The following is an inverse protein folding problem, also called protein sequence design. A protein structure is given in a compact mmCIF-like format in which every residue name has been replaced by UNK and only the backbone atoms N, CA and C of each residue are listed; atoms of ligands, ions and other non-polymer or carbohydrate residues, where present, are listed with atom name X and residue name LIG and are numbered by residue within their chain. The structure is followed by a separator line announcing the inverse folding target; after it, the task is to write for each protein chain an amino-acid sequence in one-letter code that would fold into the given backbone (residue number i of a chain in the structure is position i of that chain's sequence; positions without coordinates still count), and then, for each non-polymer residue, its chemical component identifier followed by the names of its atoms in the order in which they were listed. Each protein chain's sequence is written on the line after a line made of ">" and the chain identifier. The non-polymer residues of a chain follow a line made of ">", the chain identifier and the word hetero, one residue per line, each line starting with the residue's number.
data_IF_168691796726
#
_entry.id   IF_168691796726
#
_cell.length_a   1.000
_cell.length_b   1.000
_cell.length_c   1.000
_cell.angle_alpha   90.00
_cell.angle_beta   90.00
_cell.angle_gamma   90.00
#
_symmetry.space_group_name_H-M   'P 1'
#
loop_
_entity.id
_entity.type
_entity.pdbx_description
1 polymer ?
#
# COMPACT_ATOMS: atom_id res chain seq x y z
N UNK A 1 -15.98 -11.04 -3.21
CA UNK A 1 -17.09 -10.79 -2.51
C UNK A 1 -17.55 -12.16 -2.29
N UNK A 2 -18.21 -12.75 -3.56
CA UNK A 2 -18.95 -14.18 -4.24
C UNK A 2 -18.36 -15.27 -2.96
N UNK A 3 -17.00 -14.99 -3.02
CA UNK A 3 -15.72 -16.22 -2.20
C UNK A 3 -16.11 -15.98 -1.05
N UNK A 4 -16.60 -14.88 -0.66
CA UNK A 4 -16.18 -14.45 0.93
C UNK A 4 -17.74 -14.51 1.49
N UNK A 5 -18.82 -14.58 0.36
CA UNK A 5 -20.03 -14.92 0.81
C UNK A 5 -20.01 -16.40 1.50
N UNK A 6 -19.53 -17.18 0.69
CA UNK A 6 -19.43 -19.11 0.46
C UNK A 6 -18.50 -19.01 1.77
N UNK A 7 -17.39 -18.29 2.74
CA UNK A 7 -16.30 -18.53 3.37
C UNK A 7 -17.56 -18.63 4.78
N UNK A 8 -18.21 -16.84 4.61
CA UNK A 8 -18.73 -16.61 6.02
C UNK A 8 -19.76 -17.64 6.29
N UNK A 9 -20.43 -18.38 5.71
CA UNK A 9 -21.26 -19.55 6.31
C UNK A 9 -20.61 -20.80 6.77
N UNK A 10 -19.06 -20.90 6.47
CA UNK A 10 -18.50 -22.17 6.97
C UNK A 10 -18.07 -22.17 7.84
N UNK A 11 -18.74 -23.48 8.76
CA UNK A 11 -18.46 -23.75 10.34
C UNK A 11 -17.55 -23.31 10.79
N UNK A 12 -16.19 -23.70 10.08
CA UNK A 12 -14.94 -23.21 10.67
C UNK A 12 -14.52 -21.64 10.62
N UNK A 13 -15.38 -21.03 10.05
CA UNK A 13 -15.11 -19.37 10.01
C UNK A 13 -15.47 -19.07 11.02
N UNK A 14 -14.20 -18.39 11.39
CA UNK A 14 -14.16 -17.74 12.69
C UNK A 14 -14.04 -16.27 12.95
N UNK A 15 -14.38 -15.76 11.59
CA UNK A 15 -14.96 -14.27 11.58
C UNK A 15 -13.86 -13.42 11.26
N UNK A 16 -12.57 -13.72 11.14
CA UNK A 16 -11.50 -13.05 10.48
C UNK A 16 -10.88 -13.33 8.65
N UNK A 17 -11.33 -12.46 8.24
CA UNK A 17 -10.30 -12.40 6.76
C UNK A 17 -8.98 -11.78 7.01
N UNK A 18 -8.46 -12.69 6.50
CA UNK A 18 -6.77 -12.24 7.37
C UNK A 18 -6.10 -11.29 6.62
N UNK A 19 -6.37 -11.26 5.37
CA UNK A 19 -5.94 -10.26 3.97
C UNK A 19 -6.73 -10.33 2.99
N UNK A 20 -6.44 -9.11 2.78
CA UNK A 20 -6.92 -8.51 1.44
C UNK A 20 -6.14 -7.57 0.53
N UNK A 21 -5.08 -7.42 1.19
CA UNK A 21 -3.87 -7.14 1.13
C UNK A 21 -2.98 -7.05 -0.30
N UNK A 22 -1.86 -6.90 -0.63
CA UNK A 22 -0.73 -7.02 -1.67
C UNK A 22 0.04 -5.84 -2.21
N UNK A 23 1.35 -6.25 -2.25
CA UNK A 23 2.13 -5.30 -2.92
C UNK A 23 1.08 -3.90 -3.82
N UNK A 24 0.74 -4.02 -4.46
CA UNK A 24 0.01 -3.30 -5.49
C UNK A 24 -1.58 -3.67 -4.99
N UNK A 25 -2.29 -4.11 -3.78
CA UNK A 25 -3.62 -4.32 -3.57
C UNK A 25 -4.22 -3.03 -3.74
N UNK A 26 -3.84 -1.66 -3.42
CA UNK A 26 -4.75 -0.41 -3.37
C UNK A 26 -4.25 0.27 -4.90
N UNK A 27 -3.53 -0.50 -5.68
CA UNK A 27 -3.46 0.38 -6.73
C UNK A 27 -4.35 -0.89 -8.24
N UNK A 28 -5.36 -0.62 -8.16
CA UNK A 28 -7.06 -1.07 -8.64
C UNK A 28 -7.12 -0.81 -10.22
N UNK A 29 -6.90 0.36 -10.14
CA UNK A 29 -7.69 1.04 -11.71
C UNK A 29 -5.90 1.76 -12.03
N UNK A 30 -6.49 1.93 -13.56
CA UNK A 30 -5.51 2.22 -14.36
C UNK A 30 -4.89 3.86 -13.78
N UNK A 31 -3.64 4.33 -14.00
CA UNK A 31 -3.08 5.50 -13.33
C UNK A 31 -3.80 6.79 -13.45
N UNK A 32 -4.12 6.98 -15.08
CA UNK A 32 -4.35 7.91 -15.99
C UNK A 32 -5.56 7.61 -17.10
N UNK A 33 -5.91 8.53 -17.40
CA UNK A 33 -6.74 8.58 -18.56
C UNK A 33 -6.30 7.80 -20.06
N UNK A 34 -5.20 8.03 -20.30
CA UNK A 34 -3.94 7.70 -21.16
C UNK A 34 -4.10 6.57 -21.18
N UNK A 35 -3.89 5.40 -19.87
CA UNK A 35 -3.69 3.95 -19.65
C UNK A 35 -5.32 3.58 -20.20
N UNK A 36 -6.08 4.23 -20.19
CA UNK A 36 -7.87 3.27 -20.65
C UNK A 36 -7.75 3.58 -22.46
N UNK A 37 -7.00 4.09 -23.09
CA UNK A 37 -6.90 3.82 -24.49
C UNK A 37 -5.60 3.26 -24.62
N UNK A 38 -4.76 4.22 -24.37
CA UNK A 38 -3.35 3.59 -25.24
C UNK A 38 -2.47 2.78 -24.78
N UNK A 39 -2.84 2.00 -23.34
CA UNK A 39 -2.30 1.15 -22.49
C UNK A 39 -0.69 1.85 -21.27
N UNK A 40 -0.10 1.43 -20.98
CA UNK A 40 1.08 1.70 -20.24
C UNK A 40 1.97 2.63 -20.92
N UNK A 41 2.40 3.66 -20.63
CA UNK A 41 3.67 4.18 -20.94
C UNK A 41 4.75 3.67 -21.47
N UNK A 42 5.65 3.54 -22.57
CA UNK A 42 7.06 2.79 -22.90
C UNK A 42 7.90 3.20 -21.91
N UNK A 43 7.96 4.37 -21.39
CA UNK A 43 9.68 4.89 -21.46
C UNK A 43 9.27 5.71 -20.42
N UNK A 44 8.14 5.85 -19.62
CA UNK A 44 7.52 6.64 -18.51
C UNK A 44 6.90 5.80 -17.46
N UNK A 45 7.47 5.69 -16.08
CA UNK A 45 6.91 5.06 -15.12
C UNK A 45 5.92 6.36 -14.59
N UNK A 46 4.83 6.19 -13.22
CA UNK A 46 3.98 6.83 -13.08
C UNK A 46 4.43 7.55 -11.56
N UNK A 47 5.71 6.84 -10.82
CA UNK A 47 5.75 7.33 -9.56
C UNK A 47 7.35 7.52 -9.57
N UNK A 48 8.22 7.37 -10.35
CA UNK A 48 9.56 7.65 -10.59
C UNK A 48 9.81 8.50 -12.05
N UNK A 49 11.02 9.35 -12.29
CA UNK A 49 11.76 9.99 -10.73
C UNK A 49 11.06 10.54 -10.26
N UNK A 50 9.72 11.36 -11.04
CA UNK A 50 8.78 12.24 -10.69
C UNK A 50 7.28 11.80 -10.40
N UNK A 51 6.19 11.71 -9.75
CA UNK A 51 4.80 11.46 -9.96
C UNK A 51 4.81 12.21 -11.14
N UNK A 52 3.71 10.96 -12.05
CA UNK A 52 3.34 11.99 -13.69
C UNK A 52 2.32 12.88 -13.23
N UNK A 53 2.45 13.74 -13.61
CA UNK A 53 0.83 14.53 -13.74
C UNK A 53 -0.34 14.75 -13.86
N UNK A 54 -0.13 13.02 -14.83
CA UNK A 54 -1.53 12.88 -15.36
C UNK A 54 -1.73 11.75 -14.10
N UNK A 55 -1.40 11.37 -13.37
CA UNK A 55 -1.71 10.50 -12.24
C UNK A 55 -2.63 10.73 -11.43
N UNK A 56 -3.51 9.69 -11.12
CA UNK A 56 -5.02 9.77 -10.56
C UNK A 56 -4.66 8.61 -9.90
N UNK A 57 -4.90 9.41 -8.10
CA UNK A 57 -5.16 8.71 -7.24
C UNK A 57 -6.33 8.29 -6.89
N UNK A 58 -6.68 7.37 -6.28
CA UNK A 58 -8.38 6.93 -5.91
C UNK A 58 -8.12 6.05 -5.13
N UNK A 59 -8.39 5.89 -4.01
CA UNK A 59 -8.66 4.69 -3.14
C UNK A 59 -10.11 3.97 -2.65
N UNK A 60 -10.89 4.71 -3.73
CA UNK A 60 -12.32 4.59 -2.87
C UNK A 60 -13.30 3.68 -3.01
N UNK A 61 -13.01 2.78 -4.69
CA UNK A 61 -13.00 1.61 -5.21
C UNK A 61 -12.83 0.15 -3.72
N UNK A 62 -10.96 0.51 -3.70
CA UNK A 62 -10.74 -0.43 -3.05
C UNK A 62 -11.35 0.02 -1.38
N UNK A 63 -11.59 0.92 -0.60
CA UNK A 63 -12.17 1.43 0.60
C UNK A 63 -13.59 0.70 0.71
N UNK A 64 -14.32 1.11 -0.63
CA UNK A 64 -15.65 0.34 -0.95
C UNK A 64 -15.51 -1.28 -0.90
N UNK A 65 -14.77 -1.49 -1.26
CA UNK A 65 -15.02 -3.38 -1.41
C UNK A 65 -14.39 -3.90 0.17
N UNK A 66 -13.47 -2.94 0.89
CA UNK A 66 -13.01 -3.12 2.20
C UNK A 66 -14.24 -3.35 2.85
N UNK A 67 -15.00 -2.20 2.64
CA UNK A 67 -16.26 -2.01 3.35
C UNK A 67 -17.20 -3.17 3.33
N UNK A 68 -17.60 -3.35 1.99
CA UNK A 68 -18.35 -4.12 1.77
C UNK A 68 -17.95 -5.86 2.31
N UNK A 69 -16.94 -5.92 2.63
CA UNK A 69 -16.29 -7.45 3.31
C UNK A 69 -16.66 -7.22 4.86
N UNK A 70 -16.70 -6.00 5.12
CA UNK A 70 -16.60 -5.96 6.74
C UNK A 70 -18.01 -6.18 7.34
N UNK A 71 -18.92 -5.65 6.13
CA UNK A 71 -20.44 -5.39 6.52
C UNK A 71 -21.25 -7.20 6.41
N UNK A 72 -20.55 -7.94 6.02
CA UNK A 72 -20.65 -9.66 5.30
C UNK A 72 -21.58 -9.72 6.95
N UNK A 73 -22.49 -10.79 7.23
CA UNK A 73 -22.47 -11.28 7.68
C UNK A 73 -21.77 -12.37 8.39
N UNK A 74 -21.32 -12.30 10.24
CA UNK A 74 -20.14 -13.35 10.64
C UNK A 74 -18.77 -13.05 10.36
N UNK A 75 -18.60 -11.85 9.85
CA UNK A 75 -17.07 -10.96 9.33
C UNK A 75 -17.39 -10.00 10.67
N UNK A 76 -15.99 -10.73 11.76
CA UNK A 76 -15.32 -9.62 12.61
C UNK A 76 -14.09 -8.54 12.27
N UNK A 77 -14.01 -8.77 11.81
CA UNK A 77 -12.38 -7.95 10.91
C UNK A 77 -12.18 -8.62 9.65
N UNK A 78 -11.61 -7.36 8.32
CA UNK A 78 -10.83 -7.73 7.39
C UNK A 78 -9.81 -7.57 7.62
N UNK A 79 -8.43 -7.52 7.19
CA UNK A 79 -7.10 -7.13 7.60
C UNK A 79 -6.28 -7.31 5.90
N UNK A 80 -5.53 -6.39 5.94
CA UNK A 80 -4.39 -6.12 5.17
C UNK A 80 -3.34 -6.59 5.17
N UNK A 81 -2.39 -7.61 5.16
CA UNK A 81 -1.48 -8.03 6.13
C UNK A 81 -0.40 -8.22 4.54
N UNK A 82 -0.64 -8.44 3.51
CA UNK A 82 0.17 -8.57 2.51
C UNK A 82 1.37 -7.06 2.09
N UNK A 83 0.46 -6.08 2.63
CA UNK A 83 0.75 -4.54 2.39
C UNK A 83 -0.31 -4.56 1.25
N UNK A 84 0.63 -2.89 1.62
CA UNK A 84 -0.08 -1.90 0.38
C UNK A 84 0.89 -0.72 -0.64
N UNK A 85 0.73 -0.03 -1.13
CA UNK A 85 1.88 0.23 -2.69
C UNK A 85 1.53 1.67 -1.27
N UNK A 86 2.62 2.17 -0.51
CA UNK A 86 2.89 3.46 0.25
C UNK A 86 2.80 4.71 -0.85
N UNK A 87 3.75 4.09 -1.55
CA UNK A 87 3.87 5.52 -2.62
C UNK A 87 3.07 6.10 -3.28
N UNK A 88 1.82 5.11 -3.76
CA UNK A 88 0.83 4.88 -4.70
C UNK A 88 -0.13 6.25 -3.17
N UNK A 89 -0.03 5.90 -2.44
CA UNK A 89 -1.19 5.98 -0.98
C UNK A 89 -0.79 7.40 -1.12
N UNK A 90 0.29 7.58 -1.10
CA UNK A 90 1.05 9.21 -0.13
C UNK A 90 0.46 10.23 -1.22
N UNK A 91 -0.31 10.12 -2.84
CA UNK A 91 -0.47 11.04 -3.75
C UNK A 91 -2.18 10.99 -3.73
N UNK A 92 -2.99 10.11 -2.58
CA UNK A 92 -4.07 10.75 -2.75
C UNK A 92 -4.61 11.64 -2.27
N UNK A 93 -5.84 12.70 -2.37
CA UNK A 93 -6.32 13.28 -2.44
C UNK A 93 -6.59 13.90 -1.12
N UNK A 94 -6.99 13.10 -0.30
CA UNK A 94 -7.30 13.33 1.20
C UNK A 94 -6.65 11.61 1.85
N UNK A 95 -7.30 12.05 3.60
CA UNK A 95 -6.38 11.12 4.14
C UNK A 95 -7.25 10.50 4.55
N UNK A 96 -8.86 9.93 3.99
CA UNK A 96 -9.91 8.83 4.50
C UNK A 96 -9.39 7.48 4.67
N UNK A 97 -8.93 7.29 3.09
CA UNK A 97 -8.95 5.75 2.55
C UNK A 97 -7.22 5.17 4.15
N UNK A 98 -6.29 6.35 3.96
CA UNK A 98 -5.26 5.79 5.17
C UNK A 98 -5.88 5.84 6.43
N UNK A 99 -6.93 6.91 6.80
CA UNK A 99 -6.81 6.89 8.19
C UNK A 99 -8.13 5.49 8.26
N UNK A 100 -9.03 4.96 7.74
CA UNK A 100 -9.63 3.69 7.22
C UNK A 100 -8.90 2.74 7.50
N UNK A 101 -8.03 2.56 6.95
CA UNK A 101 -6.61 1.50 6.91
C UNK A 101 -6.11 1.19 8.32
N UNK A 102 -5.67 2.57 8.64
CA UNK A 102 -5.31 2.17 10.38
C UNK A 102 -6.13 1.97 11.13
N UNK A 103 -7.23 2.33 11.45
CA UNK A 103 -8.73 2.36 12.39
C UNK A 103 -8.96 0.77 12.39
N UNK A 104 -8.87 0.30 10.52
CA UNK A 104 -10.11 -0.59 10.60
C UNK A 104 -9.22 -1.62 10.02
N UNK A 105 -8.01 -1.99 9.39
CA UNK A 105 -7.69 -3.05 8.58
C UNK A 105 -6.61 -3.54 8.78
N UNK A 106 -5.38 -2.72 9.89
CA UNK A 106 -4.30 -3.76 10.26
C UNK A 106 -4.56 -4.12 11.58
N UNK A 107 -3.84 -5.48 11.53
CA UNK A 107 -3.80 -6.32 12.57
C UNK A 107 -2.67 -5.85 13.76
N UNK A 108 -1.97 -4.62 13.71
CA UNK A 108 -0.72 -4.53 14.57
C UNK A 108 0.22 -4.54 13.71
N UNK A 109 0.69 -5.05 12.37
CA UNK A 109 1.77 -4.80 11.69
C UNK A 109 0.97 -4.32 10.23
N UNK A 110 1.66 -3.43 9.41
CA UNK A 110 1.18 -3.19 8.00
C UNK A 110 3.31 -3.48 7.43
N UNK A 111 2.75 -3.93 6.12
CA UNK A 111 3.88 -4.11 5.65
C UNK A 111 3.66 -3.15 4.24
N UNK A 112 5.20 -2.62 3.66
CA UNK A 112 5.14 -1.79 2.96
C UNK A 112 7.18 -2.13 2.10
N UNK A 113 6.73 -2.16 0.95
CA UNK A 113 8.39 -2.28 -0.09
C UNK A 113 8.79 -0.74 -0.15
N UNK A 114 9.34 -0.33 0.54
CA UNK A 114 10.73 0.72 0.34
C UNK A 114 11.42 0.62 -0.84
N UNK A 115 11.97 -1.00 -0.60
CA UNK A 115 13.21 -1.89 -0.86
C UNK A 115 14.38 -1.63 -0.74
N UNK A 116 15.05 0.02 -0.27
CA UNK A 116 15.77 0.32 -0.18
C UNK A 116 15.95 2.21 0.86
N UNK A 117 16.96 2.25 0.87
CA UNK A 117 17.01 3.78 1.69
C UNK A 117 18.11 4.29 1.25
N UNK A 118 19.14 4.31 0.74
CA UNK A 118 19.55 4.56 -0.15
C UNK A 118 19.35 5.10 -1.97
N UNK A 119 19.27 6.65 -2.08
CA UNK A 119 18.57 7.09 -3.39
C UNK A 119 19.29 6.44 -4.28
N UNK A 120 20.19 6.26 -4.71
CA UNK A 120 21.36 5.89 -5.72
C UNK A 120 21.13 4.60 -5.73
N UNK A 121 20.38 4.04 -4.66
CA UNK A 121 20.16 2.80 -5.31
C UNK A 121 18.67 2.26 -5.66
N UNK A 122 17.95 3.62 -4.67
CA UNK A 122 16.58 3.11 -5.58
C UNK A 122 16.26 3.98 -6.46
N UNK A 123 17.00 5.11 -7.55
CA UNK A 123 16.96 5.34 -8.89
C UNK A 123 17.20 4.30 -9.78
N UNK A 124 17.67 3.25 -9.41
CA UNK A 124 18.72 1.97 -9.82
C UNK A 124 17.14 1.26 -10.20
N UNK A 125 16.71 0.97 -9.09
CA UNK A 125 15.39 0.43 -8.74
C UNK A 125 13.82 0.69 -9.58
N UNK A 126 14.33 1.94 -9.64
CA UNK A 126 13.45 2.60 -10.54
C UNK A 126 12.20 3.06 -9.70
N UNK A 127 12.65 3.69 -8.00
CA UNK A 127 11.38 3.40 -6.83
C UNK A 127 11.60 5.18 -6.35
N UNK A 128 10.80 5.02 -5.82
CA UNK A 128 10.40 7.40 -5.31
C UNK A 128 11.49 7.02 -4.36
N UNK A 129 12.53 8.75 -3.93
CA UNK A 129 13.51 8.27 -3.24
C UNK A 129 12.97 8.18 -1.81
N UNK A 130 13.90 8.10 -0.94
CA UNK A 130 13.85 7.73 0.54
C UNK A 130 12.99 9.06 1.17
N UNK A 131 13.23 10.29 0.89
CA UNK A 131 12.02 11.36 1.56
C UNK A 131 10.80 11.32 1.05
N UNK A 132 10.04 10.28 0.47
CA UNK A 132 8.99 10.23 0.36
C UNK A 132 8.37 8.78 1.40
N UNK A 133 9.18 7.85 1.86
CA UNK A 133 9.14 6.50 2.65
C UNK A 133 8.66 7.54 3.71
N UNK A 134 10.08 8.28 4.17
CA UNK A 134 9.86 9.04 5.37
C UNK A 134 8.70 9.75 5.90
N UNK A 135 7.94 10.66 4.85
CA UNK A 135 6.79 11.13 4.95
C UNK A 135 5.40 10.63 5.38
N UNK A 136 5.84 9.21 4.29
CA UNK A 136 4.52 8.02 4.86
C UNK A 136 4.56 7.48 6.21
N UNK A 137 6.15 7.44 6.63
CA UNK A 137 6.22 6.99 8.20
C UNK A 137 5.69 7.97 9.11
N UNK A 138 6.08 9.41 9.26
CA UNK A 138 5.52 9.82 9.79
C UNK A 138 3.95 9.94 10.01
N UNK A 139 3.32 10.27 8.60
CA UNK A 139 2.18 10.17 8.78
C UNK A 139 1.40 8.52 8.96
N UNK A 140 2.00 7.75 8.42
CA UNK A 140 1.50 6.51 9.66
C UNK A 140 1.26 6.41 10.42
N UNK A 141 2.61 7.04 11.49
CA UNK A 141 2.46 6.86 13.15
C UNK A 141 1.84 8.52 13.79
N UNK A 142 1.65 9.18 13.00
CA UNK A 142 0.49 10.46 13.21
C UNK A 142 -0.87 9.98 13.24
N UNK A 143 -1.33 9.07 12.57
CA UNK A 143 -2.87 8.66 12.27
C UNK A 143 -2.62 7.67 13.31
N UNK A 144 -1.58 6.72 13.77
CA UNK A 144 -1.97 5.51 14.65
C UNK A 144 -2.05 6.52 16.21
N UNK A 145 -1.64 7.73 16.27
CA UNK A 145 -1.53 8.69 17.40
C UNK A 145 -2.90 8.83 17.47
N UNK A 146 -3.48 9.71 16.24
CA UNK A 146 -4.91 10.21 16.30
C UNK A 146 -5.72 9.16 16.87
N UNK A 147 -5.95 8.22 16.36
CA UNK A 147 -6.55 6.64 16.58
C UNK A 147 -6.31 6.05 17.57
N UNK A 148 -5.34 6.42 18.57
CA UNK A 148 -4.40 5.27 19.53
C UNK A 148 -4.24 4.07 19.25
N UNK A 149 -3.98 3.97 18.05
CA UNK A 149 -3.36 2.77 17.94
C UNK A 149 -2.47 2.19 18.60
N UNK A 150 -1.64 0.73 18.33
CA UNK A 150 -0.36 0.71 18.38
C UNK A 150 0.28 -0.54 17.25
N UNK A 151 0.30 -0.04 16.31
CA UNK A 151 1.04 -0.48 14.90
C UNK A 151 2.57 0.00 14.42
N UNK A 152 2.84 -0.92 13.86
CA UNK A 152 4.19 -1.20 13.76
C UNK A 152 4.30 -1.56 11.81
N UNK A 153 5.07 -0.43 11.45
CA UNK A 153 5.65 -0.79 10.22
C UNK A 153 6.37 -1.93 9.75
N UNK A 154 6.49 -2.49 8.84
CA UNK A 154 7.54 -3.75 8.84
C UNK A 154 7.92 -3.42 7.04
N UNK A 155 9.46 -2.65 7.14
CA UNK A 155 9.78 -2.50 5.72
C UNK A 155 10.42 -3.86 5.02
N UNK A 156 9.83 -4.14 3.99
CA UNK A 156 10.48 -4.87 2.82
C UNK A 156 12.05 -4.52 2.06
N UNK A 157 13.30 -5.03 2.91
CA UNK A 157 14.33 -4.07 1.70
C UNK A 157 15.13 -5.43 1.37
N UNK A 158 15.87 -4.57 0.11
CA UNK A 158 16.57 -5.40 -0.61
C UNK A 158 18.17 -5.04 -0.48
N UNK A 159 18.79 -5.94 -0.40
CA UNK A 159 20.47 -5.23 -0.62
C UNK A 159 21.01 -5.96 -2.34
N UNK A 160 22.12 -5.65 -2.31
CA UNK A 160 23.15 -6.15 -3.85
C UNK A 160 21.73 -6.15 -5.36
N UNK A 161 20.95 -5.01 -5.14
CA UNK A 161 20.48 -4.97 -6.60
C UNK A 161 21.59 -4.43 -7.48
N UNK A 162 21.15 -4.85 -8.53
CA UNK A 162 22.24 -4.48 -10.02
C UNK A 162 22.58 -2.69 -10.43
N UNK A 163 23.62 -2.72 -10.02
CA UNK A 163 24.30 -1.41 -10.07
C UNK A 163 24.31 -0.72 -8.67
N UNK A 164 23.86 -1.56 -7.52
CA UNK A 164 24.57 -1.07 -6.15
C UNK A 164 26.06 -0.71 -5.85
N UNK A 165 26.36 -0.36 -4.79
CA UNK A 165 27.72 -0.07 -4.37
C UNK A 165 27.57 -0.43 -3.18
N UNK A 166 28.80 -0.70 -2.41
CA UNK A 166 29.02 -1.17 -1.08
C UNK A 166 28.44 -0.22 -0.33
N UNK A 167 28.87 1.32 -0.63
CA UNK A 167 28.07 2.02 0.50
C UNK A 167 26.46 2.35 0.55
N UNK A 168 26.12 1.65 -0.52
CA UNK A 168 24.83 1.85 -0.52
C UNK A 168 24.18 0.69 0.54
N UNK A 169 24.79 -0.67 0.38
CA UNK A 169 24.69 -1.70 1.38
C UNK A 169 25.08 -1.50 3.01
N UNK A 170 26.33 -0.31 3.21
CA UNK A 170 26.26 0.29 4.66
C UNK A 170 25.03 0.89 5.11
N UNK A 171 24.69 1.90 4.48
CA UNK A 171 23.66 3.01 4.21
C UNK A 171 22.28 1.90 4.58
N UNK A 172 21.98 0.77 4.04
CA UNK A 172 21.23 0.58 4.84
C UNK A 172 20.67 -0.65 5.74
#
# INVERSE_FOLDING_TARGET
>A
IAEANKMVWDPDFKGYIHDVGGPTANFRDTACDKQKTKGACPTKQCLWPEPCKNLKVDHEDYLSFLTKLRQLPNVKKVFVRSGIRYDYLMYDKNDHFFEELVQHHISGQLKVAPEHISNHALDKMGKPRRGLYEKFVDKYYRINEKYNKKQFLVPYLMSSHPGCRLEDAIEL
#
